data_IF_125994846695
#
_entry.id   IF_125994846695
#
_cell.length_a   1.000
_cell.length_b   1.000
_cell.length_c   1.000
_cell.angle_alpha   90.00
_cell.angle_beta   90.00
_cell.angle_gamma   90.00
#
_symmetry.space_group_name_H-M   'P 1'
#
loop_
_entity.id
_entity.type
_entity.pdbx_description
1 polymer ?
#
# COMPACT_ATOMS: atom_id res chain seq x y z
N UNK A 1 5.86 18.52 16.10
CA UNK A 1 5.51 18.14 17.24
C UNK A 1 4.92 19.28 18.48
N UNK A 2 3.95 19.47 19.10
CA UNK A 2 2.92 20.17 18.62
C UNK A 2 2.63 21.45 19.87
N UNK A 3 2.53 22.41 19.50
CA UNK A 3 2.42 24.06 20.50
C UNK A 3 1.26 23.49 21.41
N UNK A 4 0.11 22.59 20.76
CA UNK A 4 -1.01 21.99 21.65
C UNK A 4 -0.56 21.08 22.81
N UNK A 5 -0.02 20.26 22.44
CA UNK A 5 0.66 19.25 23.53
C UNK A 5 1.30 20.16 25.05
N UNK A 6 2.28 20.71 24.66
CA UNK A 6 2.85 21.91 25.30
C UNK A 6 2.03 22.46 26.52
N UNK A 7 0.84 23.48 25.52
CA UNK A 7 -0.43 24.25 26.26
C UNK A 7 -0.75 23.35 26.82
N UNK A 8 -1.35 21.90 26.57
CA UNK A 8 -1.78 21.13 27.56
C UNK A 8 -1.49 20.60 29.28
N UNK A 9 0.19 20.49 28.58
CA UNK A 9 0.71 20.24 29.87
C UNK A 9 1.09 21.38 30.81
N UNK A 10 1.29 22.99 30.06
CA UNK A 10 1.25 23.89 30.97
C UNK A 10 -0.01 24.24 31.82
N UNK A 11 -1.34 23.55 31.50
CA UNK A 11 -2.31 24.04 31.52
C UNK A 11 -2.77 22.62 32.88
N UNK A 12 -2.57 21.33 32.57
CA UNK A 12 -2.04 20.27 33.66
C UNK A 12 -1.27 21.21 35.36
N UNK A 13 -0.51 21.41 34.46
CA UNK A 13 0.43 21.68 36.10
C UNK A 13 0.05 22.93 36.68
N UNK A 14 -0.41 23.72 36.18
CA UNK A 14 -1.20 24.82 36.57
C UNK A 14 -2.46 24.42 37.92
N UNK A 15 -2.97 23.54 36.85
CA UNK A 15 -4.52 23.06 38.04
C UNK A 15 -3.76 22.53 38.97
N UNK A 16 -2.78 21.60 38.61
CA UNK A 16 -2.15 20.74 39.90
C UNK A 16 -1.83 21.56 41.07
N UNK A 17 -1.28 22.63 40.65
CA UNK A 17 -0.36 23.56 41.45
C UNK A 17 -1.88 24.48 42.48
N UNK A 18 -2.57 24.41 41.41
CA UNK A 18 -4.03 25.48 42.31
C UNK A 18 -4.75 23.97 43.28
N UNK A 19 -4.68 23.74 42.97
CA UNK A 19 -5.60 22.76 43.57
C UNK A 19 -4.49 21.62 44.79
N UNK A 20 -3.07 21.79 44.88
CA UNK A 20 -2.03 21.55 45.88
C UNK A 20 -2.73 22.92 46.82
N UNK A 21 -2.49 24.03 46.27
CA UNK A 21 -3.22 25.26 47.34
C UNK A 21 -4.18 24.95 47.82
N UNK A 22 -5.47 24.92 47.38
CA UNK A 22 -6.68 24.73 47.62
C UNK A 22 -6.64 23.75 48.95
N UNK A 23 -6.01 22.46 49.03
CA UNK A 23 -5.91 21.32 50.00
C UNK A 23 -5.10 21.49 51.08
N UNK A 24 -3.83 22.68 50.48
CA UNK A 24 -3.19 23.30 51.90
C UNK A 24 -3.56 24.44 52.57
N UNK A 25 -4.49 25.12 51.78
CA UNK A 25 -5.42 26.33 52.51
C UNK A 25 -6.79 25.58 53.14
N UNK A 26 -7.45 24.75 52.91
CA UNK A 26 -8.22 23.78 53.81
C UNK A 26 -7.38 23.47 55.10
N UNK A 27 -6.54 22.57 55.07
CA UNK A 27 -5.62 22.56 56.51
C UNK A 27 -4.98 23.32 57.36
N UNK A 28 -4.89 24.60 56.32
CA UNK A 28 -4.37 25.67 57.65
C UNK A 28 -5.91 26.44 58.43
N UNK A 29 -6.45 27.06 57.41
CA UNK A 29 -7.87 27.93 57.48
C UNK A 29 -8.33 27.60 58.52
N UNK A 30 -9.16 25.88 58.27
CA UNK A 30 -10.04 25.14 59.11
C UNK A 30 -9.91 25.66 60.95
N UNK A 31 -8.52 24.81 60.82
CA UNK A 31 -8.23 25.03 62.85
C UNK A 31 -7.64 26.17 62.95
N UNK A 32 -7.05 27.79 62.09
CA UNK A 32 -6.90 28.77 62.34
C UNK A 32 -8.58 29.45 62.79
N UNK A 33 -9.50 29.11 62.00
CA UNK A 33 -10.61 29.77 62.63
C UNK A 33 -11.64 29.75 63.48
N UNK A 34 -11.19 28.37 64.10
CA UNK A 34 -11.68 27.71 64.86
C UNK A 34 -10.56 27.95 66.54
N UNK A 35 -9.21 28.18 66.25
CA UNK A 35 -8.72 28.92 67.17
C UNK A 35 -8.76 30.29 67.38
N UNK A 36 -8.98 30.71 66.66
CA UNK A 36 -9.62 32.16 66.67
C UNK A 36 -10.83 32.64 67.44
N UNK A 37 -11.71 31.48 66.95
CA UNK A 37 -13.05 31.71 67.51
C UNK A 37 -12.99 31.53 68.58
N UNK A 38 -12.60 30.71 69.22
CA UNK A 38 -12.10 29.96 70.75
C UNK A 38 -11.45 31.05 71.64
N UNK A 39 -10.21 31.84 71.28
CA UNK A 39 -9.11 32.59 71.58
C UNK A 39 -10.12 34.19 71.56
N UNK A 40 -10.04 34.50 70.43
CA UNK A 40 -10.87 36.40 70.74
C UNK A 40 -12.42 36.31 71.18
N UNK A 41 -13.11 35.09 70.67
CA UNK A 41 -14.84 35.45 70.95
C UNK A 41 -15.20 34.84 72.30
N UNK A 42 -13.87 33.61 72.76
CA UNK A 42 -14.91 32.53 73.30
C UNK A 42 -13.79 33.22 75.00
N UNK A 43 -12.84 33.87 74.99
CA UNK A 43 -12.04 33.88 76.29
C UNK A 43 -12.00 32.76 76.81
N UNK A 44 -11.41 31.69 76.53
CA UNK A 44 -11.39 30.28 76.70
C UNK A 44 -9.42 30.02 77.02
N UNK A 45 -9.22 29.75 77.83
CA UNK A 45 -7.89 29.02 78.22
C UNK A 45 -7.40 27.82 77.98
N UNK A 46 -6.40 27.59 77.36
CA UNK A 46 -5.83 26.42 76.65
C UNK A 46 -5.98 25.33 77.60
N UNK A 47 -6.62 23.95 77.23
CA UNK A 47 -7.41 23.00 78.39
C UNK A 47 -6.00 21.88 78.81
N UNK A 48 -5.66 21.70 79.40
CA UNK A 48 -4.04 20.93 80.05
C UNK A 48 -4.70 19.45 79.59
N UNK A 49 -5.89 19.26 80.05
CA UNK A 49 -6.32 18.05 80.06
C UNK A 49 -6.27 17.35 78.36
N UNK A 50 -5.77 16.22 78.07
CA UNK A 50 -5.60 15.52 76.74
C UNK A 50 -6.76 15.32 76.48
N UNK A 51 -7.82 14.77 77.22
CA UNK A 51 -9.23 14.32 76.51
C UNK A 51 -9.45 15.30 75.85
N UNK A 52 -9.94 16.69 75.93
CA UNK A 52 -10.30 17.75 75.07
C UNK A 52 -9.47 17.89 73.84
N UNK A 53 -8.13 17.48 74.26
CA UNK A 53 -7.34 17.36 72.86
C UNK A 53 -7.82 16.70 71.81
N UNK A 54 -8.01 15.29 72.27
CA UNK A 54 -8.53 14.09 71.44
C UNK A 54 -10.17 14.47 70.71
N UNK A 55 -11.20 15.34 71.24
CA UNK A 55 -12.42 15.72 71.20
C UNK A 55 -12.21 16.58 69.49
N UNK A 56 -10.87 17.70 70.14
CA UNK A 56 -11.05 18.67 68.97
C UNK A 56 -10.56 17.77 67.21
N UNK A 57 -9.22 17.05 67.93
CA UNK A 57 -8.53 16.07 66.58
C UNK A 57 -9.98 15.45 65.92
N UNK A 58 -11.04 14.67 66.67
CA UNK A 58 -12.00 13.64 66.31
C UNK A 58 -13.20 15.35 65.40
N UNK A 59 -13.04 16.38 65.62
CA UNK A 59 -13.60 17.52 64.67
C UNK A 59 -12.98 17.66 63.88
N UNK A 60 -11.83 17.97 63.71
CA UNK A 60 -11.15 18.39 62.70
C UNK A 60 -10.82 17.10 61.33
N UNK A 61 -10.95 16.10 62.06
CA UNK A 61 -11.13 15.07 61.09
C UNK A 61 -12.25 15.09 60.72
N UNK A 62 -13.50 14.94 61.31
CA UNK A 62 -14.31 14.71 60.90
C UNK A 62 -14.83 15.71 59.36
N UNK A 63 -13.99 17.05 59.41
CA UNK A 63 -14.29 18.04 58.37
C UNK A 63 -13.43 17.75 56.89
N UNK A 64 -11.74 17.53 58.11
CA UNK A 64 -11.00 17.35 57.06
C UNK A 64 -10.82 16.20 55.95
N UNK A 65 -11.72 15.02 56.48
CA UNK A 65 -11.18 13.79 55.82
C UNK A 65 -12.30 13.85 54.75
N UNK A 66 -13.44 14.58 54.77
CA UNK A 66 -14.31 14.53 53.28
C UNK A 66 -13.80 15.53 52.67
N UNK A 67 -12.76 16.33 53.24
CA UNK A 67 -12.80 17.42 51.83
C UNK A 67 -11.50 16.66 51.14
N UNK A 68 -10.48 15.96 52.05
CA UNK A 68 -9.81 15.42 51.29
C UNK A 68 -9.88 14.84 50.37
N UNK A 69 -10.83 13.85 51.03
CA UNK A 69 -11.28 12.81 50.14
C UNK A 69 -12.19 13.27 48.77
N UNK A 70 -12.92 13.67 48.76
CA UNK A 70 -13.30 14.56 47.61
C UNK A 70 -12.47 15.56 47.01
N UNK A 71 -11.45 15.62 47.14
CA UNK A 71 -9.95 16.75 46.12
C UNK A 71 -9.46 15.39 46.20
N UNK A 72 -9.17 14.04 46.49
CA UNK A 72 -8.54 12.82 45.72
C UNK A 72 -9.69 12.11 44.90
N UNK A 73 -10.83 12.50 45.14
CA UNK A 73 -11.39 11.35 43.98
C UNK A 73 -12.02 12.35 43.04
N UNK A 74 -11.88 13.50 42.67
CA UNK A 74 -11.93 14.86 42.05
C UNK A 74 -10.37 14.32 41.05
N UNK A 75 -9.35 14.39 41.94
CA UNK A 75 -8.09 14.15 40.52
C UNK A 75 -8.23 12.59 40.28
N UNK A 76 -8.50 11.51 40.84
CA UNK A 76 -8.91 10.52 40.30
C UNK A 76 -9.79 10.32 38.99
N UNK A 77 -10.60 11.38 39.28
CA UNK A 77 -11.47 11.62 37.84
C UNK A 77 -10.85 11.89 36.95
N UNK A 78 -9.96 13.39 37.32
CA UNK A 78 -9.52 14.22 36.10
C UNK A 78 -8.43 13.01 35.64
N UNK A 79 -7.63 12.46 36.33
CA UNK A 79 -6.25 11.51 35.96
C UNK A 79 -6.42 10.07 34.97
N UNK A 80 -8.06 9.35 35.48
CA UNK A 80 -8.85 8.63 34.64
C UNK A 80 -9.12 9.58 33.15
N UNK A 81 -9.53 10.79 33.03
CA UNK A 81 -10.22 11.57 31.76
C UNK A 81 -8.98 11.41 30.92
N UNK A 82 -7.59 12.22 31.93
CA UNK A 82 -6.47 12.20 30.66
C UNK A 82 -6.07 10.72 30.20
N UNK A 83 -6.06 9.87 30.99
CA UNK A 83 -5.53 8.73 30.32
C UNK A 83 -6.54 8.26 29.25
N UNK A 84 -7.82 8.42 29.47
CA UNK A 84 -8.59 8.06 28.18
C UNK A 84 -8.46 8.78 26.79
N UNK A 85 -7.66 10.28 26.88
CA UNK A 85 -7.38 10.86 25.81
C UNK A 85 -6.24 10.43 25.26
N UNK A 86 -5.14 10.40 26.40
CA UNK A 86 -3.97 9.68 25.86
C UNK A 86 -4.40 8.10 24.90
N UNK A 87 -5.13 7.14 25.37
CA UNK A 87 -5.58 6.05 25.16
C UNK A 87 -5.68 6.33 23.44
N UNK A 88 -6.70 7.67 23.21
CA UNK A 88 -7.38 7.71 21.95
C UNK A 88 -6.67 8.34 21.00
N UNK A 89 -5.50 9.16 20.92
CA UNK A 89 -4.27 9.72 20.71
C UNK A 89 -3.64 8.72 20.25
N UNK A 90 -2.86 7.51 21.45
CA UNK A 90 -2.72 6.63 21.00
C UNK A 90 -3.05 5.67 20.27
N UNK A 91 -4.43 5.12 20.03
CA UNK A 91 -5.13 4.13 19.08
C UNK A 91 -5.12 4.82 17.90
N UNK A 92 -4.83 6.42 17.70
CA UNK A 92 -5.41 6.60 16.23
C UNK A 92 -4.22 6.31 15.81
N UNK A 93 -2.75 6.97 16.48
CA UNK A 93 -1.43 7.02 15.74
C UNK A 93 -1.20 5.08 15.58
N UNK A 94 -1.72 4.42 16.08
CA UNK A 94 -1.38 2.85 15.73
C UNK A 94 -2.42 2.77 14.57
N UNK A 95 -3.64 3.23 14.14
CA UNK A 95 -4.32 3.07 12.93
C UNK A 95 -3.24 3.69 11.99
N UNK A 96 -2.84 4.65 12.03
CA UNK A 96 -1.89 5.45 10.61
C UNK A 96 -0.64 4.77 11.05
N UNK A 97 -0.26 3.82 11.92
CA UNK A 97 0.59 2.99 11.59
C UNK A 97 0.78 2.25 11.16
N UNK A 98 -0.25 1.57 11.32
CA UNK A 98 -1.07 -0.07 10.77
C UNK A 98 -0.70 -0.29 9.30
N UNK A 99 -1.75 1.54 8.96
CA UNK A 99 -1.80 1.61 7.20
C UNK A 99 -0.64 1.98 6.92
N UNK A 100 0.54 2.60 7.45
CA UNK A 100 1.93 3.13 6.61
C UNK A 100 2.71 1.86 6.68
N UNK A 101 2.26 0.67 7.85
CA UNK A 101 2.89 -0.58 7.43
C UNK A 101 2.65 -1.46 6.60
N UNK A 102 1.49 -1.35 6.40
CA UNK A 102 0.95 -2.42 5.33
C UNK A 102 1.09 -1.62 3.86
N UNK A 103 1.15 -0.65 3.69
CA UNK A 103 1.94 0.29 2.64
C UNK A 103 3.60 -0.13 2.22
N UNK A 104 4.06 0.14 3.05
CA UNK A 104 5.84 -0.56 3.21
C UNK A 104 6.00 -2.16 3.19
N UNK A 105 5.13 -2.51 3.72
CA UNK A 105 5.26 -4.13 3.06
C UNK A 105 4.71 -4.86 1.89
N UNK A 106 3.74 -3.64 1.15
CA UNK A 106 3.60 -3.95 0.00
C UNK A 106 4.52 -3.31 -1.19
N UNK A 107 5.18 -2.65 -0.50
CA UNK A 107 5.88 -1.48 -1.85
C UNK A 107 7.63 -2.54 -1.43
N UNK A 108 8.26 -3.22 -0.21
CA UNK A 108 9.10 -4.09 -0.65
C UNK A 108 8.65 -5.24 -0.97
N UNK A 109 7.80 -5.74 -1.09
CA UNK A 109 7.31 -7.32 -1.71
C UNK A 109 7.15 -6.96 -3.18
N UNK A 110 7.22 -5.37 -3.87
CA UNK A 110 6.58 -5.20 -5.25
C UNK A 110 8.23 -4.60 -5.63
N UNK A 111 8.57 -3.98 -5.40
CA UNK A 111 10.46 -3.97 -5.52
C UNK A 111 11.08 -5.08 -5.59
N UNK A 112 11.07 -5.98 -4.19
CA UNK A 112 11.80 -7.55 -4.26
C UNK A 112 11.41 -8.12 -5.68
N UNK A 113 10.19 -7.84 -6.21
CA UNK A 113 9.79 -8.83 -7.39
C UNK A 113 10.47 -8.27 -8.47
N UNK A 114 10.28 -6.64 -8.68
CA UNK A 114 10.56 -6.12 -9.42
C UNK A 114 12.30 -6.06 -9.95
N UNK A 115 13.06 -6.38 -8.99
CA UNK A 115 14.32 -6.37 -8.49
C UNK A 115 14.54 -7.78 -9.19
N UNK A 116 13.71 -8.85 -9.19
CA UNK A 116 14.12 -10.27 -9.47
C UNK A 116 13.86 -10.23 -10.93
N UNK A 117 13.09 -9.43 -11.51
CA UNK A 117 12.11 -9.37 -13.06
C UNK A 117 13.39 -8.97 -13.75
N UNK A 118 14.08 -7.84 -12.99
CA UNK A 118 15.03 -6.84 -13.65
C UNK A 118 16.96 -8.14 -13.90
N UNK A 119 16.54 -8.79 -13.00
CA UNK A 119 17.33 -9.77 -12.71
C UNK A 119 17.71 -11.07 -14.31
N UNK A 120 16.62 -11.30 -13.72
CA UNK A 120 15.98 -12.16 -14.65
C UNK A 120 15.93 -11.84 -16.10
N UNK A 121 16.12 -10.35 -16.37
CA UNK A 121 15.94 -9.95 -17.97
C UNK A 121 17.66 -9.34 -17.79
N UNK A 122 18.35 -9.29 -17.03
CA UNK A 122 20.12 -9.24 -17.20
C UNK A 122 20.65 -10.20 -17.41
N UNK A 123 20.37 -11.37 -17.35
CA UNK A 123 20.92 -12.91 -17.30
C UNK A 123 20.04 -13.14 -19.20
N UNK A 124 18.91 -12.46 -19.13
CA UNK A 124 18.30 -13.44 -20.30
C UNK A 124 19.29 -12.84 -21.59
N UNK A 125 19.33 -10.88 -21.35
CA UNK A 125 20.12 -10.04 -21.93
C UNK A 125 21.59 -9.78 -22.21
N UNK A 126 22.12 -11.20 -21.41
CA UNK A 126 23.41 -11.02 -21.31
C UNK A 126 24.00 -11.80 -22.96
N UNK A 127 24.98 -10.63 -23.73
CA UNK A 127 25.69 -11.34 -24.94
C UNK A 127 26.59 -11.98 -24.79
N UNK A 128 26.69 -13.08 -25.62
CA UNK A 128 27.80 -14.11 -25.82
C UNK A 128 27.79 -14.44 -27.02
N UNK A 129 28.93 -14.78 -27.28
CA UNK A 129 29.60 -15.19 -28.18
C UNK A 129 28.93 -16.35 -29.36
N UNK A 130 28.44 -16.20 -30.52
CA UNK A 130 27.28 -16.97 -31.28
C UNK A 130 28.44 -18.13 -31.62
N UNK A 131 28.34 -19.39 -31.46
CA UNK A 131 28.65 -20.67 -32.21
C UNK A 131 29.14 -20.64 -33.70
N UNK A 132 28.41 -20.06 -34.03
CA UNK A 132 28.70 -19.83 -35.79
C UNK A 132 29.18 -19.15 -36.46
N UNK A 133 29.52 -17.85 -36.01
CA UNK A 133 29.97 -16.35 -36.02
C UNK A 133 30.34 -15.33 -34.56
N UNK A 134 31.86 -15.76 -34.33
CA UNK A 134 32.44 -15.45 -33.47
C UNK A 134 32.85 -13.88 -32.80
N UNK A 135 32.68 -13.20 -34.32
CA UNK A 135 32.16 -11.85 -34.36
C UNK A 135 30.86 -10.86 -34.02
N UNK A 136 30.21 -12.13 -33.98
CA UNK A 136 28.54 -11.96 -33.19
C UNK A 136 28.14 -12.00 -32.44
N UNK A 137 27.47 -11.35 -31.13
CA UNK A 137 27.42 -11.10 -29.96
C UNK A 137 25.54 -11.03 -29.65
N UNK A 138 25.34 -12.27 -29.19
CA UNK A 138 23.48 -12.40 -28.79
C UNK A 138 23.08 -12.58 -27.48
N UNK A 139 22.51 -12.71 -26.98
CA UNK A 139 21.91 -12.73 -26.10
C UNK A 139 20.50 -14.06 -26.46
N UNK A 140 20.22 -14.73 -24.96
CA UNK A 140 19.44 -15.25 -25.17
C UNK A 140 17.72 -14.89 -25.75
N UNK A 141 17.43 -13.81 -24.78
CA UNK A 141 16.14 -12.60 -25.80
C UNK A 141 16.61 -12.03 -27.14
N UNK A 142 17.73 -11.82 -27.56
CA UNK A 142 18.06 -11.46 -29.10
C UNK A 142 17.36 -12.53 -30.46
N UNK A 143 18.01 -14.03 -29.21
CA UNK A 143 17.48 -15.16 -30.50
C UNK A 143 16.67 -15.38 -30.35
N UNK A 144 15.71 -15.26 -29.14
CA UNK A 144 14.60 -15.88 -29.04
C UNK A 144 13.44 -14.55 -29.82
N UNK A 145 13.91 -13.16 -29.85
CA UNK A 145 13.46 -12.50 -30.69
C UNK A 145 13.09 -12.33 -32.29
N UNK A 146 14.84 -13.26 -32.59
CA UNK A 146 14.63 -13.28 -34.07
C UNK A 146 14.17 -14.92 -34.42
N UNK A 147 14.40 -15.23 -33.61
CA UNK A 147 13.21 -16.65 -34.00
C UNK A 147 11.65 -16.56 -33.90
N UNK A 148 11.46 -15.97 -33.26
CA UNK A 148 9.62 -15.16 -33.41
C UNK A 148 9.68 -14.52 -34.31
N UNK A 149 10.51 -13.53 -34.99
CA UNK A 149 10.02 -12.33 -35.55
C UNK A 149 10.79 -12.26 -36.99
N UNK A 150 11.99 -12.53 -37.03
CA UNK A 150 12.74 -12.54 -38.46
C UNK A 150 12.41 -13.77 -39.06
N UNK A 151 13.02 -14.74 -38.76
CA UNK A 151 13.18 -16.30 -39.26
C UNK A 151 12.23 -16.39 -39.65
N UNK A 152 10.60 -15.54 -39.10
CA UNK A 152 9.43 -16.10 -40.16
C UNK A 152 9.35 -15.34 -41.51
N UNK A 153 10.24 -14.58 -41.94
CA UNK A 153 9.84 -13.62 -43.43
C UNK A 153 10.45 -14.81 -44.68
N UNK A 154 10.50 -15.92 -44.14
CA UNK A 154 10.75 -16.90 -45.12
C UNK A 154 9.83 -17.50 -45.48
N UNK A 155 8.64 -18.08 -44.84
CA UNK A 155 7.60 -18.83 -45.19
C UNK A 155 6.56 -18.77 -45.45
N UNK A 156 5.77 -19.61 -46.08
CA UNK A 156 4.60 -19.40 -47.14
C UNK A 156 3.45 -19.72 -46.25
N UNK A 157 2.93 -18.60 -46.33
CA UNK A 157 1.53 -18.26 -45.26
C UNK A 157 -0.17 -18.29 -45.81
N UNK A 158 0.06 -19.65 -46.97
CA UNK A 158 -1.19 -19.92 -47.56
C UNK A 158 -1.77 -20.78 -47.18
N UNK A 159 -1.88 -20.84 -45.39
CA UNK A 159 -2.65 -21.39 -44.98
C UNK A 159 -2.99 -21.06 -43.35
N UNK A 160 -2.23 -20.50 -43.00
CA UNK A 160 -1.69 -20.04 -41.13
C UNK A 160 -1.56 -18.61 -41.42
N UNK A 161 -2.17 -18.06 -40.36
CA UNK A 161 -2.08 -16.45 -40.35
C UNK A 161 -0.67 -16.23 -39.94
N UNK A 162 -0.11 -15.04 -40.20
CA UNK A 162 1.62 -14.97 -39.48
C UNK A 162 1.06 -14.40 -38.10
N UNK A 163 0.38 -14.07 -37.78
CA UNK A 163 0.32 -14.21 -36.03
C UNK A 163 0.07 -15.43 -35.37
N UNK A 164 -0.34 -16.86 -35.93
CA UNK A 164 -0.62 -17.91 -35.49
C UNK A 164 0.69 -18.69 -35.22
N UNK A 165 1.27 -18.70 -37.00
CA UNK A 165 3.09 -19.19 -36.79
C UNK A 165 3.79 -18.59 -36.08
N UNK A 166 3.91 -16.81 -35.66
CA UNK A 166 4.61 -16.13 -34.50
C UNK A 166 4.17 -17.47 -33.12
N UNK A 167 3.07 -17.32 -33.06
CA UNK A 167 2.57 -18.15 -31.54
C UNK A 167 3.47 -19.46 -31.32
N UNK A 168 2.76 -19.81 -32.47
CA UNK A 168 3.83 -21.20 -32.62
C UNK A 168 5.25 -21.62 -32.70
N UNK A 169 5.96 -20.47 -33.00
CA UNK A 169 7.61 -20.47 -32.98
C UNK A 169 7.94 -19.87 -31.66
N UNK A 170 6.93 -19.02 -30.65
CA UNK A 170 7.05 -18.42 -29.62
C UNK A 170 6.96 -19.59 -28.17
N UNK A 171 6.29 -20.98 -28.13
CA UNK A 171 5.70 -21.60 -27.82
C UNK A 171 7.26 -22.71 -27.61
N UNK A 172 7.74 -22.86 -28.89
CA UNK A 172 8.67 -24.01 -29.30
C UNK A 172 9.83 -23.38 -28.33
N UNK A 173 9.80 -22.17 -28.53
CA UNK A 173 11.29 -21.45 -27.77
C UNK A 173 11.50 -20.64 -26.76
N UNK A 174 9.98 -20.85 -26.02
CA UNK A 174 9.89 -20.15 -25.04
C UNK A 174 10.93 -20.55 -23.73
N UNK A 175 11.59 -22.03 -23.50
CA UNK A 175 11.52 -22.71 -22.05
C UNK A 175 12.41 -21.21 -21.03
N UNK A 176 13.05 -20.82 -22.02
CA UNK A 176 14.45 -20.16 -21.39
C UNK A 176 14.12 -18.62 -20.94
N UNK A 177 12.99 -18.33 -21.60
CA UNK A 177 12.23 -16.77 -21.40
C UNK A 177 10.94 -16.69 -20.77
N UNK A 178 10.11 -17.87 -20.65
CA UNK A 178 8.95 -18.02 -20.69
C UNK A 178 8.97 -17.70 -18.36
N UNK A 179 10.18 -18.03 -17.55
CA UNK A 179 10.21 -17.40 -16.68
C UNK A 179 9.81 -16.28 -16.30
N UNK A 180 10.57 -15.28 -17.29
CA UNK A 180 10.26 -13.51 -17.34
C UNK A 180 9.18 -13.16 -17.22
N UNK A 181 8.72 -13.68 -18.23
CA UNK A 181 7.14 -13.30 -18.49
C UNK A 181 5.78 -14.02 -17.34
N UNK A 182 6.33 -14.85 -16.70
CA UNK A 182 5.91 -15.85 -15.42
C UNK A 182 5.82 -14.60 -14.53
N UNK A 183 7.16 -14.07 -14.41
CA UNK A 183 7.27 -12.66 -13.23
C UNK A 183 6.66 -11.72 -13.27
N UNK A 184 6.32 -11.15 -14.47
CA UNK A 184 5.58 -9.98 -15.18
C UNK A 184 4.20 -10.12 -14.60
N UNK A 185 3.66 -11.53 -15.14
CA UNK A 185 2.57 -12.02 -14.45
C UNK A 185 2.35 -11.80 -13.26
N UNK A 186 2.93 -12.14 -12.48
CA UNK A 186 2.92 -11.99 -10.97
C UNK A 186 2.87 -10.84 -10.22
N UNK A 187 3.52 -9.77 -10.72
CA UNK A 187 3.64 -8.45 -10.32
C UNK A 187 2.56 -7.76 -10.67
N UNK A 188 2.27 -7.74 -11.88
CA UNK A 188 0.41 -7.42 -12.37
C UNK A 188 -0.69 -7.98 -11.65
N UNK A 189 -0.55 -9.14 -11.33
CA UNK A 189 -1.67 -9.72 -10.03
C UNK A 189 -1.23 -9.52 -9.11
N UNK A 190 -0.10 -9.71 -8.41
CA UNK A 190 0.11 -8.26 -7.30
C UNK A 190 -0.40 -7.24 -7.21
N UNK A 191 -0.07 -6.58 -7.89
CA UNK A 191 -0.48 -4.84 -7.92
C UNK A 191 -2.51 -5.28 -7.57
N UNK A 192 -2.79 -5.77 -8.64
CA UNK A 192 -4.40 -6.03 -8.90
C UNK A 192 -4.96 -6.66 -7.09
N UNK A 193 -4.27 -7.55 -6.71
CA UNK A 193 -4.66 -8.10 -5.46
C UNK A 193 -4.73 -7.32 -4.43
N UNK A 194 -3.45 -6.36 -4.60
CA UNK A 194 -3.41 -5.78 -2.43
C UNK A 194 -3.86 -4.24 -2.89
N UNK A 195 -4.05 -3.51 -4.40
CA UNK A 195 -4.69 -1.97 -4.83
C UNK A 195 -6.35 -1.98 -5.02
N UNK A 196 -6.56 -3.12 -4.97
CA UNK A 196 -8.43 -2.87 -5.78
C UNK A 196 -8.92 -2.30 -4.42
N UNK A 197 -10.11 -1.72 -4.58
CA UNK A 197 -10.52 -1.36 -3.58
C UNK A 197 -11.91 -2.30 -3.00
N UNK A 198 -12.18 -3.47 -3.42
CA UNK A 198 -13.20 -4.43 -3.53
C UNK A 198 -13.37 -4.89 -1.99
N UNK A 199 -14.19 -5.51 -1.11
CA UNK A 199 -13.84 -6.22 0.19
C UNK A 199 -13.82 -7.54 0.04
N UNK A 200 -13.54 -7.87 -1.29
CA UNK A 200 -13.84 -8.97 -1.71
C UNK A 200 -12.28 -9.49 -2.56
N UNK A 201 -11.12 -9.52 -1.47
CA UNK A 201 -9.49 -9.07 -1.44
C UNK A 201 -8.81 -9.95 -2.71
N UNK A 202 -9.46 -11.57 -2.72
CA UNK A 202 -9.09 -12.61 -3.39
C UNK A 202 -9.73 -13.13 -4.77
N UNK A 203 -10.61 -12.89 -5.30
CA UNK A 203 -11.06 -12.89 -6.55
C UNK A 203 -10.98 -12.20 -7.53
N UNK A 204 -9.94 -12.79 -8.65
CA UNK A 204 -9.76 -12.09 -9.72
C UNK A 204 -10.71 -11.97 -10.85
N UNK A 205 -11.45 -12.60 -11.07
CA UNK A 205 -12.93 -12.08 -12.03
C UNK A 205 -13.30 -11.19 -11.05
N UNK A 206 -13.75 -11.09 -10.28
CA UNK A 206 -14.00 -9.89 -9.84
C UNK A 206 -13.15 -8.80 -9.42
N UNK A 207 -12.27 -8.44 -9.34
CA UNK A 207 -11.13 -7.65 -9.20
C UNK A 207 -11.46 -7.01 -10.61
N UNK A 208 -10.34 -7.74 -11.36
CA UNK A 208 -10.16 -7.42 -12.91
C UNK A 208 -11.21 -6.70 -13.33
N UNK A 209 -12.15 -6.23 -13.03
CA UNK A 209 -13.90 -6.11 -13.64
C UNK A 209 -13.87 -4.45 -12.91
N UNK A 210 -13.08 -4.02 -11.78
CA UNK A 210 -13.22 -2.82 -11.24
C UNK A 210 -12.50 -1.84 -11.97
N UNK A 211 -12.57 -0.53 -11.49
CA UNK A 211 -12.07 0.51 -12.26
C UNK A 211 -10.28 0.32 -11.79
N UNK A 212 -9.27 1.24 -12.45
CA UNK A 212 -7.86 1.31 -12.06
C UNK A 212 -7.66 2.34 -10.91
N UNK A 213 -7.59 1.83 -9.89
CA UNK A 213 -7.08 3.42 -9.11
C UNK A 213 -5.73 4.11 -9.51
N UNK A 214 -5.61 5.25 -9.15
CA UNK A 214 -4.40 5.74 -9.02
C UNK A 214 -3.22 4.99 -8.75
N UNK A 215 -3.29 4.64 -7.78
CA UNK A 215 -2.17 3.11 -6.85
C UNK A 215 -2.14 2.18 -7.88
N UNK A 216 -2.65 1.65 -8.52
CA UNK A 216 -2.48 0.62 -9.38
C UNK A 216 -1.72 1.10 -10.89
N UNK A 217 -2.74 2.04 -10.89
CA UNK A 217 -1.99 2.90 -12.09
C UNK A 217 -0.48 3.21 -12.18
N UNK A 218 -0.12 3.88 -11.04
CA UNK A 218 0.85 4.13 -11.00
C UNK A 218 2.05 2.89 -10.85
N UNK A 219 2.01 1.55 -9.93
CA UNK A 219 2.54 0.90 -9.89
C UNK A 219 2.91 -0.01 -11.06
N UNK A 220 1.77 -0.16 -11.95
CA UNK A 220 1.43 -0.86 -13.68
C UNK A 220 2.59 -0.21 -14.23
N UNK A 221 2.74 1.12 -14.48
CA UNK A 221 3.54 2.53 -14.89
C UNK A 221 4.89 1.79 -14.50
N UNK A 222 5.68 1.92 -13.85
CA UNK A 222 6.77 1.40 -13.08
C UNK A 222 6.66 0.15 -14.40
N UNK A 223 6.10 -1.17 -13.95
CA UNK A 223 6.71 -1.85 -14.90
C UNK A 223 6.50 -1.96 -16.14
N UNK A 224 5.51 -1.07 -16.99
CA UNK A 224 5.68 -0.87 -18.24
C UNK A 224 6.38 -0.28 -18.74
N UNK A 225 7.48 0.60 -17.82
CA UNK A 225 8.78 1.17 -18.42
C UNK A 225 9.76 0.64 -18.41
N UNK A 226 9.79 -0.36 -18.10
CA UNK A 226 10.80 -1.59 -17.80
C UNK A 226 10.76 -2.79 -19.14
N UNK A 227 9.27 -2.61 -19.87
CA UNK A 227 9.06 -3.37 -21.08
C UNK A 227 10.04 -2.56 -22.75
N UNK A 228 11.05 -3.29 -22.98
CA UNK A 228 11.81 -2.73 -24.35
C UNK A 228 10.82 -2.91 -25.33
N UNK A 229 11.03 -2.45 -26.61
CA UNK A 229 10.45 -2.55 -27.76
C UNK A 229 10.05 -4.55 -27.72
N UNK A 230 11.30 -5.38 -27.63
CA UNK A 230 11.01 -6.66 -28.43
C UNK A 230 10.34 -7.72 -27.04
N UNK A 231 10.63 -7.16 -25.39
CA UNK A 231 9.75 -7.93 -24.39
C UNK A 231 8.00 -7.42 -24.54
N UNK A 232 7.83 -6.01 -25.31
CA UNK A 232 6.20 -5.67 -25.52
C UNK A 232 5.71 -6.25 -26.67
N UNK A 233 6.76 -6.63 -27.65
CA UNK A 233 6.15 -7.75 -28.92
C UNK A 233 6.24 -9.29 -28.48
N UNK A 234 7.14 -9.19 -27.86
CA UNK A 234 7.15 -10.58 -27.06
C UNK A 234 5.66 -10.98 -26.22
N UNK A 235 5.57 -9.99 -25.15
CA UNK A 235 5.05 -10.44 -24.44
C UNK A 235 3.36 -10.14 -25.38
N UNK A 236 2.88 -9.61 -26.36
CA UNK A 236 1.96 -9.51 -26.88
C UNK A 236 1.88 -10.84 -28.37
N UNK A 237 2.88 -11.77 -28.10
CA UNK A 237 2.89 -12.78 -28.50
C UNK A 237 2.21 -13.57 -27.70
N UNK A 238 2.80 -13.78 -26.47
CA UNK A 238 2.55 -15.22 -25.10
C UNK A 238 0.99 -14.65 -24.81
N UNK A 239 0.12 -13.64 -24.97
CA UNK A 239 -0.58 -13.48 -24.08
C UNK A 239 -2.07 -13.56 -25.54
N UNK A 240 -1.64 -13.63 -27.00
CA UNK A 240 -2.50 -13.82 -27.56
C UNK A 240 -4.11 -14.95 -27.57
N UNK A 241 -5.21 -14.11 -27.67
CA UNK A 241 -6.26 -14.97 -27.83
C UNK A 241 -6.11 -16.33 -29.12
N UNK A 242 -5.57 -17.44 -28.06
CA UNK A 242 -5.13 -18.45 -28.54
C UNK A 242 -7.09 -19.26 -29.37
N UNK A 243 -7.92 -19.10 -28.41
CA UNK A 243 -9.06 -19.78 -28.75
C UNK A 243 -9.78 -19.22 -30.38
N UNK A 244 -9.31 -18.23 -30.60
CA UNK A 244 -9.46 -17.41 -31.97
C UNK A 244 -8.90 -18.20 -33.43
N UNK A 245 -8.02 -19.19 -33.40
CA UNK A 245 -7.22 -19.54 -34.22
C UNK A 245 -6.63 -21.35 -33.55
N UNK A 246 -6.67 -21.89 -32.49
CA UNK A 246 -6.54 -22.89 -31.93
C UNK A 246 -7.13 -24.03 -31.65
N UNK A 247 -8.42 -23.71 -31.66
CA UNK A 247 -9.65 -24.70 -31.30
C UNK A 247 -8.91 -25.49 -29.80
N UNK A 248 -8.28 -25.14 -29.08
CA UNK A 248 -7.71 -25.50 -28.02
C UNK A 248 -6.59 -25.85 -28.11
N UNK A 249 -5.56 -26.01 -29.56
CA UNK A 249 -4.49 -26.71 -29.12
C UNK A 249 -3.22 -25.93 -28.14
N UNK A 250 -3.58 -25.12 -27.92
CA UNK A 250 -2.49 -24.48 -27.15
C UNK A 250 -3.43 -23.97 -25.94
N UNK A 251 -2.58 -23.46 -24.52
CA UNK A 251 -2.95 -23.11 -23.39
C UNK A 251 -3.39 -21.60 -23.63
N UNK A 252 -4.55 -20.82 -23.06
CA UNK A 252 -4.86 -19.83 -23.58
C UNK A 252 -4.61 -18.83 -21.76
N UNK A 253 -3.57 -18.14 -22.14
CA UNK A 253 -3.20 -17.45 -20.86
C UNK A 253 -4.40 -16.41 -20.94
N UNK A 254 -5.79 -15.98 -20.48
CA UNK A 254 -6.03 -15.73 -20.85
C UNK A 254 -6.60 -14.47 -19.38
N UNK A 255 -6.13 -14.96 -18.22
CA UNK A 255 -6.03 -13.85 -16.70
C UNK A 255 -4.32 -13.01 -17.33
N UNK A 256 -3.81 -13.56 -18.07
CA UNK A 256 -2.27 -12.77 -17.96
C UNK A 256 -2.88 -11.77 -19.28
N UNK A 257 -3.50 -12.26 -20.30
CA UNK A 257 -4.17 -11.05 -21.41
C UNK A 257 -5.21 -10.18 -20.30
N UNK A 258 -5.56 -10.14 -19.78
CA UNK A 258 -6.91 -9.40 -19.25
C UNK A 258 -6.20 -8.53 -18.20
N UNK A 259 -4.82 -8.57 -17.40
CA UNK A 259 -4.02 -7.43 -17.04
C UNK A 259 -3.04 -6.70 -17.54
N UNK A 260 -3.11 -7.58 -19.18
CA UNK A 260 -2.41 -6.62 -20.26
C UNK A 260 -3.44 -5.78 -20.41
N UNK A 261 -4.73 -6.05 -20.67
CA UNK A 261 -5.64 -4.96 -21.12
C UNK A 261 -5.53 -3.90 -19.93
N UNK A 262 -6.24 -4.61 -18.73
CA UNK A 262 -6.26 -3.54 -17.87
C UNK A 262 -5.68 -2.24 -17.72
N UNK A 263 -4.10 -3.01 -17.86
CA UNK A 263 -2.70 -1.83 -17.62
C UNK A 263 -2.36 -1.74 -18.51
N UNK A 264 -2.81 -1.64 -19.67
CA UNK A 264 -2.48 -1.03 -20.83
C UNK A 264 -0.70 -1.19 -21.30
N UNK A 265 -0.39 -2.54 -21.32
CA UNK A 265 0.95 -2.85 -21.03
C UNK A 265 1.92 -2.92 -22.19
N UNK A 266 0.57 -2.91 -23.66
CA UNK A 266 1.33 -3.03 -24.92
C UNK A 266 1.04 -1.38 -25.65
N UNK A 267 0.74 -0.02 -24.63
CA UNK A 267 0.77 1.37 -24.96
C UNK A 267 2.30 1.45 -26.07
N UNK A 268 3.46 1.16 -25.66
CA UNK A 268 4.62 1.07 -26.24
C UNK A 268 4.48 0.33 -27.36
N UNK A 269 4.04 -0.35 -27.97
CA UNK A 269 4.39 -1.74 -28.74
C UNK A 269 4.66 -1.18 -30.06
N UNK A 270 5.43 -1.60 -30.85
CA UNK A 270 5.80 -0.76 -31.81
C UNK A 270 5.97 -1.83 -32.80
N UNK A 271 4.98 -1.65 -34.11
CA UNK A 271 4.40 -2.53 -35.21
C UNK A 271 4.97 -2.62 -35.98
N UNK A 272 5.56 -3.86 -36.44
CA UNK A 272 6.25 -4.40 -38.15
C UNK A 272 5.01 -4.18 -38.74
N UNK A 273 5.37 -4.17 -39.78
CA UNK A 273 3.72 -3.77 -40.66
C UNK A 273 3.14 -5.55 -40.81
N UNK A 274 3.52 -6.35 -40.51
CA UNK A 274 3.21 -8.16 -40.07
C UNK A 274 2.55 -7.90 -38.59
N UNK A 275 2.49 -7.42 -38.10
CA UNK A 275 1.96 -7.49 -36.63
C UNK A 275 0.63 -6.57 -36.40
N UNK A 276 0.19 -5.88 -37.15
CA UNK A 276 -1.66 -5.49 -37.31
C UNK A 276 -2.61 -6.41 -37.29
N UNK A 277 -2.89 -7.52 -37.38
CA UNK A 277 -3.67 -8.26 -37.07
C UNK A 277 -3.24 -8.93 -35.78
N UNK A 278 -2.22 -8.98 -34.72
CA UNK A 278 -2.37 -8.65 -32.74
C UNK A 278 -3.85 -8.00 -32.61
N UNK A 279 -3.75 -6.57 -33.25
CA UNK A 279 -4.43 -5.75 -32.47
C UNK A 279 -5.88 -6.50 -32.47
N UNK A 280 -6.31 -7.27 -33.34
CA UNK A 280 -7.51 -8.54 -33.09
C UNK A 280 -7.55 -9.59 -32.40
N UNK A 281 -6.28 -9.75 -31.56
CA UNK A 281 -6.81 -10.59 -30.32
C UNK A 281 -7.27 -9.87 -28.70
N UNK A 282 -6.94 -8.33 -29.22
CA UNK A 282 -7.06 -8.22 -27.64
C UNK A 282 -7.88 -6.41 -27.33
N UNK A 283 -8.64 -6.85 -26.47
CA UNK A 283 -9.17 -5.50 -26.05
C UNK A 283 -8.34 -4.17 -26.76
N UNK A 284 -9.32 -3.23 -27.32
CA UNK A 284 -8.66 -2.03 -27.16
C UNK A 284 -7.81 -1.06 -26.28
N UNK A 285 -7.65 -1.41 -24.81
CA UNK A 285 -7.18 -0.77 -23.72
C UNK A 285 -6.16 -1.64 -23.43
N UNK A 286 -5.32 -2.37 -23.87
CA UNK A 286 -4.43 -3.35 -24.08
C UNK A 286 -3.22 -2.38 -24.72
N UNK A 287 -3.96 -1.60 -25.44
CA UNK A 287 -2.59 -0.52 -26.22
C UNK A 287 -2.59 1.00 -25.61
N UNK A 288 -3.49 1.39 -24.63
CA UNK A 288 -3.73 3.08 -23.81
C UNK A 288 -4.08 4.04 -24.94
N UNK A 289 -2.86 4.89 -24.89
CA UNK A 289 -2.37 6.50 -26.08
C UNK A 289 -1.69 5.85 -27.49
N UNK A 290 -1.72 4.82 -27.59
CA UNK A 290 -0.80 4.39 -28.93
C UNK A 290 -1.53 5.16 -29.90
N UNK A 291 -1.10 6.33 -30.39
CA UNK A 291 -1.47 6.47 -31.95
C UNK A 291 -1.68 6.46 -33.01
N UNK A 292 -0.79 5.06 -33.31
CA UNK A 292 -0.81 4.59 -34.56
C UNK A 292 -1.92 3.27 -34.44
N UNK A 293 -1.91 3.00 -33.14
CA UNK A 293 -3.26 1.61 -33.51
C UNK A 293 -4.56 2.70 -32.92
N UNK A 294 -4.35 3.73 -32.02
CA UNK A 294 -5.93 4.93 -32.34
C UNK A 294 -6.21 5.11 -33.45
N UNK A 295 -5.41 5.64 -34.86
CA UNK A 295 -5.02 5.78 -35.95
C UNK A 295 -5.62 4.56 -36.60
N UNK A 296 -5.40 3.15 -36.34
CA UNK A 296 -5.98 1.87 -37.16
C UNK A 296 -7.65 2.04 -36.74
N UNK A 297 -7.98 2.12 -35.27
CA UNK A 297 -9.37 2.13 -35.11
C UNK A 297 -10.65 2.88 -35.87
N UNK A 298 -9.39 4.20 -35.95
CA UNK A 298 -10.47 5.54 -36.27
C UNK A 298 -10.71 5.21 -38.12
N UNK A 299 -9.57 4.40 -38.39
CA UNK A 299 -9.86 4.03 -40.21
C UNK A 299 -10.78 3.29 -40.30
N UNK A 300 -10.83 2.00 -39.61
CA UNK A 300 -11.93 0.59 -39.54
C UNK A 300 -13.07 1.31 -38.77
N UNK A 301 -13.80 2.11 -38.21
CA UNK A 301 -14.91 2.70 -37.95
C UNK A 301 -15.44 3.84 -38.85
N UNK A 302 -14.92 4.37 -40.16
CA UNK A 302 -15.14 4.84 -41.04
C UNK A 302 -15.13 4.16 -42.63
N UNK A 303 -15.05 2.65 -42.48
CA UNK A 303 -14.97 1.58 -44.03
C UNK A 303 -16.28 0.68 -43.53
#
# INVERSE_FOLDING_TARGET
MDNSQNNELIKLKKTIKRTKQVAISAVIIIPTTYAIALGLIGNQSISLDSSSWGTFGDFMGGILNPVIALLAFYWLVESVLIQKTELSATQKILQETEQTQKKQQFENSFFSLLEQMNTVFTQLNTRLPEPKNVNSYKSVMDTFTDTVFVSFSSFDTRHISATEKRYELFIKNKSDTNHYFRIIYQILKFILNNNADSKDNNNFDILIKTDVNKTEKFYSNIIRSFLNKDVTNLLAINCLDTTKFSNGRYEDYSNFRKLIERYSMLEHISMLPNLYEIITYYDRSAFGDNKVILDYYKRKEKS
#
